data_IF_753325145292
#
_entry.id   IF_753325145292
#
_cell.length_a   1.000
_cell.length_b   1.000
_cell.length_c   1.000
_cell.angle_alpha   90.00
_cell.angle_beta   90.00
_cell.angle_gamma   90.00
#
_symmetry.space_group_name_H-M   'P 1'
#
loop_
_entity.id
_entity.type
_entity.pdbx_description
1 polymer ?
#
# COMPACT_ATOMS: atom_id res chain seq x y z
N UNK A 1 20.89 1.67 -10.70
CA UNK A 1 20.80 2.19 -9.75
C UNK A 1 19.26 2.78 -9.56
N UNK A 2 18.98 2.46 -7.94
CA UNK A 2 17.30 2.64 -7.49
C UNK A 2 17.53 4.30 -7.24
N UNK A 3 16.45 4.68 -7.96
CA UNK A 3 16.30 6.46 -7.77
C UNK A 3 15.15 7.04 -7.78
N UNK A 4 14.23 5.77 -8.54
CA UNK A 4 12.48 6.02 -8.97
C UNK A 4 11.96 5.60 -7.37
N UNK A 5 11.10 6.44 -7.58
CA UNK A 5 9.69 6.11 -6.34
C UNK A 5 8.78 6.27 -7.37
N UNK A 6 7.86 5.17 -6.92
CA UNK A 6 6.78 4.20 -7.21
C UNK A 6 5.34 4.67 -6.63
N UNK A 7 4.22 4.94 -6.79
CA UNK A 7 3.51 5.60 -5.91
C UNK A 7 2.23 4.05 -6.64
N UNK A 8 1.37 3.67 -6.33
CA UNK A 8 0.37 2.83 -6.28
C UNK A 8 -0.50 3.93 -6.67
N UNK A 9 -1.26 4.15 -7.58
CA UNK A 9 -2.64 4.55 -8.23
C UNK A 9 -3.83 3.69 -9.23
N UNK A 10 -4.85 3.17 -8.52
CA UNK A 10 -5.98 2.42 -8.88
C UNK A 10 -7.00 2.57 -7.83
N UNK A 11 -8.22 2.44 -8.22
CA UNK A 11 -9.46 2.21 -7.49
C UNK A 11 -9.24 1.33 -5.79
N UNK A 12 -9.80 2.63 -4.98
CA UNK A 12 -9.75 2.61 -3.96
C UNK A 12 -8.55 3.59 -3.20
N UNK A 13 -7.82 3.91 -4.18
CA UNK A 13 -6.37 4.45 -3.32
C UNK A 13 -6.95 6.33 -2.56
N UNK A 14 -7.02 6.63 -1.96
CA UNK A 14 -6.94 7.65 -1.25
C UNK A 14 -5.90 9.20 -0.60
N UNK A 15 -5.74 10.27 -1.02
CA UNK A 15 -4.55 11.24 -0.48
C UNK A 15 -3.76 11.34 -1.09
N UNK A 16 -3.51 10.81 -2.96
CA UNK A 16 -2.34 10.52 -3.44
C UNK A 16 -1.73 12.27 -3.83
N UNK A 17 -2.79 13.02 -3.43
CA UNK A 17 -2.03 14.55 -4.56
C UNK A 17 -1.34 15.10 -2.75
N UNK A 18 -1.20 14.66 -1.61
CA UNK A 18 -0.72 15.05 -0.81
C UNK A 18 0.43 14.41 -0.53
N UNK A 19 0.27 12.87 -0.77
CA UNK A 19 1.34 11.62 -0.90
C UNK A 19 2.77 12.23 -2.11
N UNK A 20 2.20 12.53 -3.56
CA UNK A 20 3.36 12.58 -4.32
C UNK A 20 3.53 14.79 -3.69
N UNK A 21 2.91 15.22 -3.48
CA UNK A 21 3.57 16.57 -3.60
C UNK A 21 4.77 16.86 -2.32
N UNK A 22 4.16 16.04 -1.19
CA UNK A 22 5.28 15.48 -0.35
C UNK A 22 6.84 14.63 -0.41
N UNK A 23 6.20 13.80 -1.49
CA UNK A 23 7.26 13.07 -1.69
C UNK A 23 8.32 13.97 -3.21
N UNK A 24 7.53 14.25 -4.31
CA UNK A 24 8.48 15.47 -5.01
C UNK A 24 9.30 16.06 -3.82
N UNK A 25 8.52 17.23 -3.43
CA UNK A 25 9.78 18.27 -2.58
C UNK A 25 10.79 17.34 -1.26
N UNK A 26 10.32 15.70 -1.13
CA UNK A 26 11.60 15.37 -0.49
C UNK A 26 12.80 14.95 -1.57
N UNK A 27 12.34 13.98 -2.59
CA UNK A 27 13.10 13.16 -3.71
C UNK A 27 13.66 14.23 -4.97
N UNK A 28 12.98 14.90 -5.17
CA UNK A 28 13.42 14.87 -6.61
C UNK A 28 14.27 16.48 -6.42
N UNK A 29 14.81 17.20 -4.92
CA UNK A 29 16.01 18.07 -5.45
C UNK A 29 17.06 16.99 -5.08
N UNK A 30 17.10 15.47 -4.50
CA UNK A 30 18.08 14.82 -4.98
C UNK A 30 18.41 13.74 -5.72
N UNK A 31 17.73 13.88 -6.54
CA UNK A 31 17.71 13.27 -8.04
C UNK A 31 16.78 12.36 -8.73
N UNK A 32 15.78 11.78 -7.39
CA UNK A 32 14.97 11.03 -7.98
C UNK A 32 13.57 11.44 -8.54
N UNK A 33 13.04 10.26 -9.17
CA UNK A 33 11.75 10.29 -9.79
C UNK A 33 10.45 10.31 -9.32
N UNK A 34 9.37 10.85 -9.38
CA UNK A 34 8.34 10.20 -8.83
C UNK A 34 7.40 10.02 -10.11
N UNK A 35 6.62 8.66 -9.61
CA UNK A 35 5.72 7.96 -10.79
C UNK A 35 4.85 7.37 -10.60
N UNK A 36 4.11 7.14 -11.02
CA UNK A 36 2.55 5.80 -10.64
C UNK A 36 2.14 4.98 -11.75
N UNK A 37 1.82 4.10 -10.69
CA UNK A 37 1.53 2.85 -11.12
C UNK A 37 0.15 2.09 -10.52
N UNK A 38 -0.33 1.24 -11.53
CA UNK A 38 -1.78 0.21 -11.07
C UNK A 38 -1.39 -1.01 -11.60
N UNK A 39 -2.09 -1.77 -11.14
CA UNK A 39 -2.39 -2.82 -10.75
C UNK A 39 -2.23 -3.52 -12.24
N UNK A 40 -2.48 -2.80 -13.22
CA UNK A 40 -2.20 -3.80 -14.98
C UNK A 40 -0.57 -2.96 -14.86
N UNK A 41 -0.09 -1.90 -14.51
CA UNK A 41 1.47 -1.86 -14.63
C UNK A 41 2.37 -2.46 -14.09
N UNK A 42 1.97 -3.02 -12.72
CA UNK A 42 2.60 -4.21 -11.52
C UNK A 42 2.70 -5.38 -12.77
N UNK A 43 1.34 -6.11 -12.64
CA UNK A 43 1.26 -7.27 -13.01
C UNK A 43 1.46 -7.54 -14.42
N UNK A 44 1.31 -6.81 -15.93
CA UNK A 44 1.57 -6.87 -17.29
C UNK A 44 3.13 -6.10 -17.80
N UNK A 45 3.16 -5.04 -17.27
CA UNK A 45 3.90 -4.42 -17.52
C UNK A 45 5.48 -3.65 -17.04
N UNK A 46 5.76 -4.71 -15.57
CA UNK A 46 6.75 -5.24 -14.92
C UNK A 46 7.30 -3.65 -14.51
N UNK A 47 6.35 -2.78 -13.81
CA UNK A 47 6.78 -1.53 -13.37
C UNK A 47 7.63 -1.43 -11.75
N UNK A 48 7.36 -2.37 -11.39
CA UNK A 48 8.43 -2.80 -10.36
C UNK A 48 9.18 -3.62 -10.32
N UNK A 49 10.71 -2.97 -10.79
CA UNK A 49 11.48 -3.51 -11.14
C UNK A 49 12.68 -2.81 -10.56
N UNK A 50 14.10 -3.19 -10.88
CA UNK A 50 15.56 -3.09 -10.16
C UNK A 50 15.65 -1.28 -10.18
N UNK A 51 15.20 -0.49 -10.88
CA UNK A 51 15.11 1.01 -11.27
C UNK A 51 14.17 1.90 -9.90
N UNK A 52 13.83 0.91 -9.20
CA UNK A 52 12.52 1.35 -8.40
C UNK A 52 13.51 1.51 -6.96
N UNK A 53 13.39 2.43 -6.16
CA UNK A 53 13.73 2.43 -4.93
C UNK A 53 13.15 2.29 -3.84
N UNK A 54 11.78 2.65 -3.72
CA UNK A 54 10.52 2.46 -2.97
C UNK A 54 9.02 2.48 -3.46
N UNK A 55 8.47 1.57 -3.12
CA UNK A 55 6.87 1.44 -3.58
C UNK A 55 5.97 1.68 -2.66
N UNK A 56 5.03 2.78 -2.92
CA UNK A 56 4.23 3.71 -1.76
C UNK A 56 3.40 3.08 -2.02
N UNK A 57 2.67 2.03 -0.86
CA UNK A 57 1.08 1.88 -1.42
C UNK A 57 0.20 2.90 -0.36
N UNK A 58 -0.77 3.78 -1.00
CA UNK A 58 -1.40 4.55 -0.07
C UNK A 58 -2.47 4.08 0.59
N UNK A 59 -3.13 5.13 1.57
CA UNK A 59 -4.38 4.65 2.08
C UNK A 59 -5.21 4.56 1.21
N UNK A 60 -6.67 4.72 1.84
CA UNK A 60 -7.63 4.33 0.75
C UNK A 60 -8.40 2.75 1.70
N UNK A 61 -8.85 1.91 0.86
CA UNK A 61 -9.46 0.61 0.54
C UNK A 61 -8.87 -0.45 0.18
N UNK A 62 -8.94 -1.58 1.47
CA UNK A 62 -8.13 -2.47 1.08
C UNK A 62 -8.48 -3.44 0.37
N UNK A 63 -9.91 -4.05 0.66
CA UNK A 63 -10.37 -4.76 -0.56
C UNK A 63 -10.18 -4.24 -2.24
N UNK A 64 -10.48 -2.93 -2.44
CA UNK A 64 -10.03 -2.81 -4.10
C UNK A 64 -8.66 -3.44 -4.24
N UNK A 65 -7.87 -2.82 -3.71
CA UNK A 65 -6.59 -3.43 -3.78
C UNK A 65 -5.71 -4.70 -3.81
N UNK A 66 -6.72 -5.86 -3.01
CA UNK A 66 -6.99 -7.14 -3.42
C UNK A 66 -7.56 -7.64 -4.88
N UNK A 67 -8.85 -7.32 -5.06
CA UNK A 67 -9.28 -7.58 -5.96
C UNK A 67 -8.61 -6.71 -7.62
N UNK A 68 -7.68 -5.67 -7.22
CA UNK A 68 -6.78 -5.51 -8.66
C UNK A 68 -6.15 -6.32 -8.59
N UNK A 69 -4.87 -6.51 -7.72
CA UNK A 69 -3.81 -6.52 -7.69
C UNK A 69 -3.64 -8.51 -7.68
N UNK A 70 -5.00 -9.36 -7.44
CA UNK A 70 -4.72 -10.39 -6.87
C UNK A 70 -3.66 -11.38 -6.13
N UNK A 71 -3.81 -12.36 -6.83
CA UNK A 71 -2.19 -13.31 -6.45
C UNK A 71 -1.41 -12.90 -7.27
N UNK A 72 -1.75 -13.06 -8.74
CA UNK A 72 0.23 -12.24 -9.41
C UNK A 72 0.36 -10.78 -9.37
N UNK A 73 -0.02 -9.69 -8.65
CA UNK A 73 -0.06 -8.30 -7.94
C UNK A 73 0.67 -8.70 -6.84
N UNK A 74 0.36 -9.38 -5.96
CA UNK A 74 1.00 -9.80 -4.32
C UNK A 74 2.19 -10.53 -5.05
N UNK A 75 2.47 -11.33 -5.69
CA UNK A 75 3.68 -12.03 -5.81
C UNK A 75 4.55 -10.89 -6.61
N UNK A 76 4.21 -9.73 -7.51
CA UNK A 76 5.14 -9.59 -7.90
C UNK A 76 6.14 -8.31 -6.89
N UNK A 77 5.02 -8.12 -6.00
CA UNK A 77 5.05 -6.88 -4.89
C UNK A 77 6.34 -7.83 -3.93
N UNK A 78 5.70 -8.83 -3.62
CA UNK A 78 6.46 -9.74 -2.75
C UNK A 78 7.86 -9.91 -3.65
N UNK A 79 7.87 -10.36 -4.34
CA UNK A 79 9.32 -10.31 -5.32
C UNK A 79 10.36 -9.39 -5.38
N UNK A 80 9.56 -8.12 -5.58
CA UNK A 80 10.16 -6.96 -5.48
C UNK A 80 11.24 -6.44 -4.03
N UNK A 81 10.22 -6.76 -3.22
CA UNK A 81 10.71 -6.74 -1.66
C UNK A 81 12.12 -7.35 -1.54
N UNK A 82 11.62 -8.91 -1.73
CA UNK A 82 12.97 -9.65 -1.78
C UNK A 82 13.91 -9.60 -2.20
N UNK A 83 13.68 -9.26 -3.40
CA UNK A 83 14.93 -8.54 -4.23
C UNK A 83 15.67 -7.00 -3.97
N UNK A 84 15.07 -6.60 -3.10
CA UNK A 84 15.87 -5.35 -1.88
C UNK A 84 15.18 -4.18 -2.10
N UNK A 85 13.56 -4.20 -2.68
CA UNK A 85 13.04 -2.82 -2.71
C UNK A 85 12.39 -2.75 -1.50
N UNK A 86 11.47 -1.48 -1.55
CA UNK A 86 11.13 -1.07 -0.11
C UNK A 86 10.03 -0.91 -0.30
N UNK A 87 9.10 -1.44 0.46
CA UNK A 87 7.47 -1.25 0.62
C UNK A 87 7.07 -0.66 1.59
N UNK A 88 6.81 0.76 1.21
CA UNK A 88 6.18 2.09 2.11
C UNK A 88 4.91 1.35 2.08
N UNK A 89 3.82 1.05 3.36
CA UNK A 89 2.60 1.33 3.70
C UNK A 89 1.95 2.48 4.08
N UNK A 90 0.58 3.03 3.88
CA UNK A 90 0.26 4.06 4.44
C UNK A 90 -1.05 3.89 4.93
N UNK A 91 -1.93 3.99 5.77
CA UNK A 91 -2.90 3.01 6.41
C UNK A 91 -3.76 1.83 5.97
N UNK A 92 -4.47 1.91 5.48
CA UNK A 92 -4.99 1.02 4.17
C UNK A 92 -3.92 -0.05 3.49
N UNK A 93 -2.60 0.33 2.96
CA UNK A 93 -1.43 -0.02 2.23
C UNK A 93 -0.63 -0.46 3.41
N UNK A 94 -0.89 0.12 5.23
CA UNK A 94 0.10 -0.69 6.10
C UNK A 94 -1.30 -2.27 6.62
N UNK A 95 -2.25 -1.78 6.28
CA UNK A 95 -2.54 -3.18 7.04
C UNK A 95 -2.21 -4.14 5.29
N UNK A 96 -2.18 -3.84 4.48
CA UNK A 96 -1.86 -4.66 3.33
C UNK A 96 -0.84 -5.80 2.96
N UNK A 97 0.16 -4.68 3.95
CA UNK A 97 1.45 -5.33 4.05
C UNK A 97 0.66 -6.91 4.90
N UNK A 98 0.72 -6.50 6.26
CA UNK A 98 -0.01 -7.34 6.61
C UNK A 98 -0.52 -9.03 6.49
N UNK A 99 -0.46 -10.57 6.58
CA UNK A 99 -1.22 -11.35 6.11
C UNK A 99 -2.33 -11.32 6.40
N UNK A 100 -2.95 -10.92 7.68
CA UNK A 100 -4.29 -10.61 8.10
C UNK A 100 -4.08 -9.23 8.68
N UNK A 101 -5.51 -9.02 8.03
CA UNK A 101 -6.31 -7.37 8.73
C UNK A 101 -7.67 -7.66 9.74
N UNK A 102 -7.79 -7.64 10.60
CA UNK A 102 -9.13 -7.09 11.03
C UNK A 102 -9.12 -5.92 11.48
N UNK A 103 -10.19 -5.17 10.68
CA UNK A 103 -10.56 -3.87 10.66
C UNK A 103 -11.89 -3.90 11.42
N UNK A 104 -12.44 -3.05 12.30
CA UNK A 104 -13.49 -2.42 12.67
C UNK A 104 -14.42 -3.98 12.87
N UNK A 105 -13.75 -4.86 13.71
CA UNK A 105 -14.47 -6.25 14.14
C UNK A 105 -15.72 -5.97 14.55
N UNK A 106 -16.14 -4.88 15.19
CA UNK A 106 -17.45 -4.96 15.89
C UNK A 106 -18.12 -3.97 15.49
N UNK A 107 -18.06 -2.98 14.30
CA UNK A 107 -19.02 -2.44 13.29
C UNK A 107 -18.76 -3.44 12.27
N UNK A 108 -20.40 -3.39 12.03
CA UNK A 108 -21.27 -4.75 10.71
C UNK A 108 -20.33 -3.93 9.41
N UNK A 109 -21.21 -2.84 9.43
CA UNK A 109 -20.89 -1.73 7.99
C UNK A 109 -19.41 -1.04 7.63
N UNK A 110 -18.56 -1.33 8.87
CA UNK A 110 -17.13 -1.20 8.35
C UNK A 110 -16.06 -2.26 8.33
N UNK A 111 -16.46 -3.52 9.33
CA UNK A 111 -15.94 -4.44 9.08
C UNK A 111 -15.66 -5.14 7.85
N UNK A 112 -13.93 -5.50 8.41
CA UNK A 112 -12.99 -5.95 7.20
C UNK A 112 -12.04 -7.07 8.01
N UNK A 113 -12.22 -8.51 7.61
CA UNK A 113 -11.39 -9.51 8.29
C UNK A 113 -11.12 -10.19 6.99
N UNK A 114 -9.51 -10.03 7.04
CA UNK A 114 -9.53 -10.34 5.53
C UNK A 114 -7.91 -11.59 5.83
N UNK A 115 -7.37 -12.68 4.98
CA UNK A 115 -5.71 -13.10 5.20
C UNK A 115 -5.66 -13.15 3.59
N UNK A 116 -5.74 -12.15 2.95
CA UNK A 116 -5.33 -11.78 1.88
C UNK A 116 -4.43 -11.42 1.41
N UNK A 117 -3.60 -10.65 2.59
CA UNK A 117 -2.33 -9.35 2.10
C UNK A 117 -1.22 -9.98 1.94
N UNK A 118 -0.30 -9.01 1.49
CA UNK A 118 1.33 -9.21 1.07
C UNK A 118 1.86 -10.02 1.86
N UNK A 119 1.49 -10.42 2.99
CA UNK A 119 2.23 -11.12 3.87
C UNK A 119 4.06 -10.92 4.17
N UNK A 120 3.86 -9.55 3.74
CA UNK A 120 5.32 -9.02 3.98
C UNK A 120 5.84 -8.76 5.64
N UNK A 121 4.86 -8.77 6.44
CA UNK A 121 5.01 -8.55 8.00
C UNK A 121 3.98 -10.11 7.89
N UNK A 122 4.63 -11.29 8.45
CA UNK A 122 4.34 -12.49 9.31
C UNK A 122 2.85 -11.66 10.70
N UNK A 123 2.04 -11.45 10.71
CA UNK A 123 1.31 -11.26 11.26
C UNK A 123 -0.24 -10.34 11.03
N UNK A 124 -0.93 -10.28 12.27
CA UNK A 124 -2.14 -9.76 11.74
C UNK A 124 -2.40 -8.20 12.27
N UNK A 125 -3.01 -6.99 11.48
CA UNK A 125 -2.48 -5.73 11.54
C UNK A 125 -4.61 -5.62 11.96
N UNK A 126 -4.78 -5.00 13.34
CA UNK A 126 -5.90 -4.64 14.21
C UNK A 126 -5.97 -3.37 14.37
N UNK A 127 -7.00 -3.16 13.99
CA UNK A 127 -7.50 -1.67 14.34
C UNK A 127 -9.01 -1.25 14.06
N UNK A 128 -10.10 -0.14 14.80
CA UNK A 128 -8.83 1.25 14.48
C UNK A 128 -8.31 1.16 16.09
N UNK A 129 -7.54 2.28 16.64
CA UNK A 129 -6.99 1.98 18.04
C UNK A 129 -7.64 3.51 18.88
N UNK A 130 -8.88 3.54 18.22
CA UNK A 130 -9.87 5.21 18.34
C UNK A 130 -10.80 4.54 19.71
N UNK A 131 -11.42 3.36 19.55
CA UNK A 131 -11.68 2.77 20.87
C UNK A 131 -11.48 3.60 21.97
N UNK A 132 -10.29 2.71 22.21
CA UNK A 132 -9.36 2.99 23.34
C UNK A 132 -9.29 4.83 23.68
N UNK A 133 -9.36 5.56 22.71
CA UNK A 133 -9.28 6.70 22.96
C UNK A 133 -10.96 7.42 23.06
N UNK A 134 -11.75 6.49 22.73
CA UNK A 134 -12.80 7.28 22.92
C UNK A 134 -13.52 7.79 22.02
N UNK A 135 -13.11 7.75 20.92
CA UNK A 135 -12.67 8.60 19.55
C UNK A 135 -13.91 7.12 18.40
N UNK A 136 -14.64 7.42 17.87
CA UNK A 136 -15.41 6.82 16.75
C UNK A 136 -14.24 7.08 15.56
N UNK A 137 -14.63 5.61 14.83
CA UNK A 137 -13.88 5.71 13.38
C UNK A 137 -14.72 6.84 12.69
N UNK A 138 -14.22 7.71 12.16
CA UNK A 138 -14.34 8.61 10.95
C UNK A 138 -15.30 9.89 11.42
N UNK A 139 -15.10 10.02 12.48
CA UNK A 139 -15.82 11.21 13.57
C UNK A 139 -14.70 12.65 13.02
#
# INVERSE_FOLDING_TARGET
MRDKILIYRDYGCSDLNALEYGLKEYFEPRGGTIDFTDAAGIIKEGNLNESVLAFFMPGGAGTPFRRKLEVLGNEKIREYVRDGGIYYGICAGAYYACRETVFEEDIPELRIISSCGLNLVEGRAVGTLYKEFGIRPYD
#
